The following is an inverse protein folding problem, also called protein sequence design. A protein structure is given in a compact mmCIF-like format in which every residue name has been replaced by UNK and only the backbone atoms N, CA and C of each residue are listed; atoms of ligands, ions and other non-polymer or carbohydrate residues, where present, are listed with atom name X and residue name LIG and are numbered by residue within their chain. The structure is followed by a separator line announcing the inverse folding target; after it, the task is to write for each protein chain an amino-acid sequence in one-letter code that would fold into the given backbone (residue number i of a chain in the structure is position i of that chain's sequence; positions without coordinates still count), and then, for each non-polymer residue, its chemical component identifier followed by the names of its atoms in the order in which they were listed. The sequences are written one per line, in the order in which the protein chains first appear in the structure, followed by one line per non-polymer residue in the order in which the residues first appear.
data_IF_762532273635
#
_entry.id   IF_762532273635
#
_cell.length_a   1.000
_cell.length_b   1.000
_cell.length_c   1.000
_cell.angle_alpha   90.00
_cell.angle_beta   90.00
_cell.angle_gamma   90.00
#
_symmetry.space_group_name_H-M   'P 1'
#
loop_
_entity.id
_entity.type
_entity.pdbx_description
1 polymer ?
#
# COMPACT_ATOMS: atom_id res chain seq x y z
N UNK A 1 -26.00 15.45 -3.95
CA UNK A 1 -24.73 15.14 -3.10
C UNK A 1 -24.98 16.43 -2.89
N UNK A 2 -24.43 16.11 -1.07
CA UNK A 2 -24.54 17.53 -0.11
C UNK A 2 -23.30 16.86 0.56
N UNK A 3 -22.77 18.04 0.60
CA UNK A 3 -21.08 18.38 0.96
C UNK A 3 -21.00 18.97 2.27
N UNK A 4 -20.56 18.34 3.21
CA UNK A 4 -20.56 18.70 4.42
C UNK A 4 -18.89 18.93 5.21
N UNK A 5 -18.36 19.81 5.91
CA UNK A 5 -17.09 19.65 6.85
C UNK A 5 -17.35 19.31 7.98
N UNK A 6 -16.74 18.28 8.68
CA UNK A 6 -17.18 18.42 10.24
C UNK A 6 -16.01 19.29 10.61
N UNK A 7 -16.50 19.25 11.92
CA UNK A 7 -15.50 20.55 12.97
C UNK A 7 -13.71 20.04 12.82
N UNK A 8 -13.08 18.64 12.41
CA UNK A 8 -12.03 18.25 12.19
C UNK A 8 -11.46 18.98 10.82
N UNK A 9 -11.97 19.17 9.94
CA UNK A 9 -12.07 19.97 8.58
C UNK A 9 -12.14 18.47 7.73
N UNK A 10 -12.75 17.56 8.10
CA UNK A 10 -13.05 16.08 7.22
C UNK A 10 -14.57 16.44 6.35
N UNK A 11 -14.02 16.18 5.32
CA UNK A 11 -15.17 16.38 4.15
C UNK A 11 -15.90 15.29 3.80
N UNK A 12 -17.49 14.96 4.33
CA UNK A 12 -18.12 14.19 4.33
C UNK A 12 -19.00 14.42 3.19
N UNK A 13 -19.35 13.26 2.33
CA UNK A 13 -19.86 13.81 0.66
C UNK A 13 -21.42 12.86 1.22
N UNK A 14 -22.49 12.95 1.49
CA UNK A 14 -23.58 12.58 1.24
C UNK A 14 -24.17 12.17 -0.57
N UNK A 15 -24.61 10.75 -0.32
CA UNK A 15 -24.26 10.35 -1.70
C UNK A 15 -26.46 10.62 -2.09
N UNK A 16 -26.96 10.64 -1.06
CA UNK A 16 -28.48 11.16 -1.51
C UNK A 16 -29.37 9.53 -1.33
N UNK A 17 -28.77 8.39 -0.92
CA UNK A 17 -28.87 6.90 -1.24
C UNK A 17 -29.24 5.80 0.15
N UNK A 18 -28.16 6.55 1.16
CA UNK A 18 -28.21 5.54 2.17
C UNK A 18 -26.71 5.68 2.34
N UNK A 19 -25.78 6.25 1.76
CA UNK A 19 -24.62 5.93 2.01
C UNK A 19 -23.95 7.39 2.04
N UNK A 20 -22.61 7.78 2.89
CA UNK A 20 -21.82 8.52 2.77
C UNK A 20 -20.41 8.66 2.19
N UNK A 21 -19.53 8.80 1.46
CA UNK A 21 -18.14 9.05 1.15
C UNK A 21 -16.94 10.13 1.80
N UNK A 22 -16.09 9.25 2.63
CA UNK A 22 -15.66 10.10 2.92
C UNK A 22 -14.19 9.87 2.71
N UNK A 23 -13.46 11.00 1.41
CA UNK A 23 -12.48 11.00 1.43
C UNK A 23 -11.05 11.39 2.53
N UNK A 24 -10.36 10.46 2.79
CA UNK A 24 -8.98 10.84 3.69
C UNK A 24 -7.53 11.12 3.47
N UNK A 25 -7.09 12.08 2.88
CA UNK A 25 -5.96 12.77 2.88
C UNK A 25 -5.01 12.36 3.61
N UNK A 26 -4.04 11.26 3.30
CA UNK A 26 -2.78 10.88 4.36
C UNK A 26 -1.49 11.95 4.20
N UNK A 27 -0.94 12.39 5.03
CA UNK A 27 0.34 12.92 5.44
C UNK A 27 1.59 12.20 3.96
N UNK A 28 1.23 10.45 3.80
CA UNK A 28 1.89 9.87 3.27
C UNK A 28 1.61 9.93 1.75
N UNK A 29 1.04 11.12 1.21
CA UNK A 29 0.48 10.92 -0.06
C UNK A 29 -0.74 9.47 -0.22
N UNK A 30 -1.03 9.24 0.33
CA UNK A 30 -2.06 8.24 -0.33
C UNK A 30 -3.54 8.58 0.53
N UNK A 31 -4.63 8.00 -0.04
CA UNK A 31 -6.07 8.72 -0.19
C UNK A 31 -6.65 7.15 0.57
N UNK A 32 -7.47 7.22 1.21
CA UNK A 32 -8.83 6.32 1.79
C UNK A 32 -9.84 7.37 1.58
N UNK A 33 -10.69 5.51 0.64
CA UNK A 33 -11.90 6.65 0.30
C UNK A 33 -12.84 5.98 0.81
N UNK A 34 -13.28 6.22 2.44
CA UNK A 34 -14.47 5.26 2.97
C UNK A 34 -15.51 5.44 2.54
N UNK A 35 -16.38 4.70 2.13
CA UNK A 35 -17.69 4.61 1.87
C UNK A 35 -18.49 4.14 3.53
N UNK A 36 -19.69 4.70 3.73
CA UNK A 36 -20.33 4.47 5.19
C UNK A 36 -21.38 3.87 4.53
N UNK A 37 -22.04 3.13 4.99
CA UNK A 37 -23.72 2.61 4.15
C UNK A 37 -24.31 2.67 5.44
N UNK A 38 -25.48 3.27 5.37
CA UNK A 38 -26.06 3.75 6.30
C UNK A 38 -26.95 3.26 6.91
N UNK A 39 -27.92 2.29 5.78
CA UNK A 39 -29.04 1.63 5.67
C UNK A 39 -28.67 0.39 4.51
N UNK A 40 -29.92 -0.23 5.38
CA UNK A 40 -30.30 -1.37 4.04
C UNK A 40 -30.45 -1.51 2.32
N UNK A 41 -30.94 -0.80 2.37
CA UNK A 41 -31.28 0.58 1.25
C UNK A 41 -30.31 0.75 0.29
N UNK A 42 -29.61 1.25 1.07
CA UNK A 42 -28.30 1.47 0.32
C UNK A 42 -27.55 0.56 -0.93
N UNK A 43 -26.79 1.24 -1.85
CA UNK A 43 -26.58 0.79 -3.63
C UNK A 43 -25.08 -0.29 -2.60
N UNK A 44 -25.32 -1.20 -3.15
CA UNK A 44 -24.06 -2.31 -3.01
C UNK A 44 -22.99 -1.60 -3.66
N UNK A 45 -22.55 -1.21 -4.76
CA UNK A 45 -21.62 -0.78 -5.58
C UNK A 45 -21.18 0.82 -5.44
N UNK A 46 -19.94 0.97 -4.79
CA UNK A 46 -19.23 2.02 -4.96
C UNK A 46 -17.87 2.46 -5.76
N UNK A 47 -18.05 3.57 -6.63
CA UNK A 47 -16.92 3.44 -7.75
C UNK A 47 -16.51 4.66 -7.35
N UNK A 48 -15.20 4.43 -7.71
CA UNK A 48 -13.97 6.06 -7.65
C UNK A 48 -13.32 5.36 -8.91
N UNK A 49 -13.39 6.77 -9.64
CA UNK A 49 -12.48 7.33 -10.57
C UNK A 49 -10.81 7.47 -10.29
N UNK A 50 -10.07 7.18 -10.82
CA UNK A 50 -8.66 7.49 -10.82
C UNK A 50 -7.95 7.86 -12.38
N UNK A 51 -7.29 8.45 -12.25
CA UNK A 51 -6.12 9.05 -13.37
C UNK A 51 -5.15 8.36 -13.48
N UNK A 52 -4.73 7.85 -14.08
CA UNK A 52 -3.42 6.80 -14.59
C UNK A 52 -2.84 7.37 -15.73
N UNK A 53 -1.60 7.46 -15.70
CA UNK A 53 -0.64 7.70 -16.46
C UNK A 53 -0.94 6.84 -18.21
N UNK A 54 -0.73 7.63 -19.15
CA UNK A 54 -0.88 6.88 -20.68
C UNK A 54 0.35 5.87 -20.55
N UNK A 55 -1.17 4.48 -21.13
CA UNK A 55 -0.55 3.01 -21.49
C UNK A 55 -0.64 2.49 -20.20
N UNK A 56 -0.88 2.73 -18.90
CA UNK A 56 -1.04 2.31 -17.46
C UNK A 56 -2.86 1.80 -17.21
N UNK A 57 -2.67 0.55 -16.64
CA UNK A 57 -3.53 0.40 -16.14
C UNK A 57 -3.68 -0.65 -15.03
N UNK A 58 -4.90 -0.88 -14.31
CA UNK A 58 -5.52 -1.37 -13.51
C UNK A 58 -5.16 -2.90 -13.73
N UNK A 59 -4.60 -3.69 -12.67
CA UNK A 59 -4.84 -5.05 -12.73
C UNK A 59 -4.57 -5.60 -11.52
N UNK A 60 -5.37 -6.63 -10.99
CA UNK A 60 -5.21 -7.64 -10.23
C UNK A 60 -4.01 -8.06 -9.81
N UNK A 61 -3.66 -7.93 -8.65
CA UNK A 61 -1.98 -8.32 -8.46
C UNK A 61 -2.46 -9.63 -7.36
N UNK A 62 -3.66 -10.00 -7.23
CA UNK A 62 -3.94 -11.14 -6.11
C UNK A 62 -4.44 -11.11 -4.99
N UNK A 63 -5.33 -11.95 -4.52
CA UNK A 63 -5.46 -11.44 -2.96
C UNK A 63 -6.58 -10.53 -3.07
N UNK A 64 -7.17 -9.56 -4.18
CA UNK A 64 -8.16 -8.75 -3.70
C UNK A 64 -7.34 -7.46 -3.76
N UNK A 65 -6.38 -7.29 -3.80
CA UNK A 65 -5.32 -5.88 -4.49
C UNK A 65 -4.94 -5.39 -5.77
N UNK A 66 -5.52 -4.30 -6.07
CA UNK A 66 -5.09 -3.60 -7.97
C UNK A 66 -3.70 -3.17 -7.74
N UNK A 67 -2.89 -3.60 -8.59
CA UNK A 67 -2.09 -2.67 -9.12
C UNK A 67 -2.03 -1.85 -10.42
N UNK A 68 -1.29 -0.90 -10.74
CA UNK A 68 -1.45 0.31 -12.06
C UNK A 68 0.34 0.57 -12.17
N UNK A 69 0.96 -0.22 -13.14
CA UNK A 69 2.29 -0.53 -13.28
C UNK A 69 2.15 0.56 -15.06
N UNK A 70 3.29 1.20 -14.61
CA UNK A 70 3.31 2.20 -15.81
C UNK A 70 4.09 1.67 -17.19
N UNK A 71 4.46 1.59 -18.34
CA UNK A 71 5.10 1.37 -19.14
C UNK A 71 6.51 1.09 -19.12
N UNK A 72 7.08 2.25 -18.39
CA UNK A 72 8.80 2.29 -17.42
C UNK A 72 9.24 1.50 -16.41
N UNK A 73 8.25 0.40 -16.06
CA UNK A 73 7.86 -0.14 -14.73
C UNK A 73 7.67 0.32 -13.15
N UNK A 74 7.34 1.68 -13.52
CA UNK A 74 6.99 2.58 -12.09
C UNK A 74 5.66 2.09 -11.72
N UNK A 75 5.16 2.07 -10.36
CA UNK A 75 4.04 2.24 -9.46
C UNK A 75 3.55 3.34 -9.38
N UNK A 76 2.88 3.30 -10.93
CA UNK A 76 1.30 4.32 -10.44
C UNK A 76 0.77 4.49 -10.01
N UNK A 77 -0.17 3.24 -9.09
CA UNK A 77 -1.22 3.50 -8.23
C UNK A 77 -1.03 1.98 -8.00
N UNK A 78 -1.56 1.98 -6.38
CA UNK A 78 -1.66 0.64 -5.82
C UNK A 78 -2.97 0.76 -4.67
N UNK A 79 -3.85 -0.63 -5.02
CA UNK A 79 -5.42 -0.45 -4.26
C UNK A 79 -5.33 -1.48 -3.10
N UNK A 80 -5.13 -1.07 -1.67
CA UNK A 80 -5.25 -2.20 -0.70
C UNK A 80 -6.78 -3.53 -0.85
N UNK A 81 -6.26 -4.47 -0.68
CA UNK A 81 -7.67 -5.09 -0.62
C UNK A 81 -8.43 -4.82 -0.03
N UNK A 82 -9.68 -5.26 -0.77
CA UNK A 82 -10.97 -4.98 -0.43
C UNK A 82 -11.44 -5.23 0.80
N UNK A 83 -11.67 -4.46 1.93
CA UNK A 83 -12.38 -4.74 3.16
C UNK A 83 -13.56 -4.13 3.50
N UNK A 84 -14.56 -4.64 4.45
CA UNK A 84 -15.95 -3.85 4.59
C UNK A 84 -16.42 -4.60 5.97
N UNK A 85 -16.70 -4.01 6.74
CA UNK A 85 -17.07 -4.46 8.46
C UNK A 85 -18.49 -3.67 8.61
N UNK A 86 -19.00 -3.93 9.59
CA UNK A 86 -20.21 -3.90 10.33
C UNK A 86 -19.95 -3.26 11.21
N UNK A 87 -20.93 -2.68 11.90
CA UNK A 87 -21.14 -1.73 13.25
C UNK A 87 -20.63 -2.43 14.80
N UNK A 88 -20.74 -3.80 14.28
CA UNK A 88 -20.55 -4.82 15.41
C UNK A 88 -18.34 -5.83 15.21
N UNK A 89 -18.12 -5.16 13.94
CA UNK A 89 -17.08 -5.36 13.69
C UNK A 89 -16.99 -6.78 12.77
N UNK A 90 -18.10 -7.56 12.33
CA UNK A 90 -17.90 -8.54 11.56
C UNK A 90 -17.64 -8.54 10.14
N UNK A 91 -16.76 -9.03 9.62
CA UNK A 91 -15.87 -8.84 8.03
C UNK A 91 -17.49 -9.34 7.12
N UNK A 92 -17.86 -8.37 6.14
CA UNK A 92 -18.63 -8.76 4.94
C UNK A 92 -18.11 -8.97 4.10
N UNK A 93 -18.70 -9.29 3.63
CA UNK A 93 -18.00 -9.75 1.95
C UNK A 93 -17.90 -8.45 0.50
N UNK A 94 -17.28 -8.84 0.25
CA UNK A 94 -16.49 -7.63 -0.61
C UNK A 94 -15.10 -7.94 -1.65
N UNK A 95 -15.09 -6.86 -3.07
CA UNK A 95 -14.71 -7.27 -3.48
C UNK A 95 -14.54 -6.23 -4.96
N UNK A 96 -13.40 -6.09 -5.36
CA UNK A 96 -13.73 -4.86 -6.52
C UNK A 96 -13.70 -5.33 -7.56
N UNK A 97 -14.21 -4.92 -8.67
CA UNK A 97 -14.31 -4.80 -9.99
C UNK A 97 -14.09 -3.17 -10.82
N UNK A 98 -13.30 -3.82 -12.09
CA UNK A 98 -12.46 -2.73 -12.73
C UNK A 98 -12.64 -2.62 -14.05
N UNK A 99 -13.14 -1.45 -14.58
CA UNK A 99 -13.35 -1.21 -15.86
C UNK A 99 -12.36 0.07 -16.08
N UNK A 100 -11.78 -0.18 -16.70
CA UNK A 100 -10.38 1.14 -17.47
C UNK A 100 -9.93 1.61 -15.88
N UNK A 101 -9.83 2.85 -16.09
CA UNK A 101 -9.79 3.45 -14.64
C UNK A 101 -10.77 3.48 -13.60
N UNK A 102 -11.88 2.98 -13.61
CA UNK A 102 -12.59 2.88 -12.36
C UNK A 102 -12.60 1.88 -11.57
N UNK A 103 -12.64 1.62 -10.15
CA UNK A 103 -12.74 0.88 -9.46
C UNK A 103 -13.96 0.84 -8.72
N UNK A 104 -14.69 -0.17 -8.67
CA UNK A 104 -15.83 0.01 -7.93
C UNK A 104 -15.80 -1.29 -6.88
N UNK A 105 -15.85 -1.08 -5.92
CA UNK A 105 -15.88 -1.98 -4.85
C UNK A 105 -17.73 -2.27 -4.35
N UNK A 106 -17.87 -3.49 -4.56
CA UNK A 106 -18.99 -4.18 -4.30
C UNK A 106 -18.95 -4.83 -2.92
N UNK A 107 -19.83 -3.98 -2.00
CA UNK A 107 -20.15 -4.81 -0.37
C UNK A 107 -21.22 -5.39 -0.58
N UNK A 108 -21.29 -6.99 -0.51
CA UNK A 108 -22.40 -7.91 -0.13
C UNK A 108 -23.47 -7.73 1.14
N UNK A 109 -23.42 -6.56 1.51
CA UNK A 109 -24.08 -6.11 2.53
C UNK A 109 -25.78 -6.64 2.68
N UNK A 110 -25.95 -6.85 1.90
CA UNK A 110 -27.43 -7.80 2.01
C UNK A 110 -27.22 -9.34 1.95
N UNK A 111 -26.25 -9.82 1.58
CA UNK A 111 -26.37 -11.44 1.87
C UNK A 111 -26.45 -11.95 3.02
N UNK A 112 -26.72 -11.03 4.62
CA UNK A 112 -26.64 -11.60 5.58
C UNK A 112 -27.20 -10.62 6.59
N UNK A 113 -26.85 -11.10 7.94
CA UNK A 113 -27.85 -10.21 8.83
C UNK A 113 -26.51 -8.96 9.30
N UNK A 114 -26.42 -7.97 9.21
CA UNK A 114 -25.35 -7.15 9.22
C UNK A 114 -25.66 -5.81 10.13
N UNK A 115 -24.57 -5.25 10.76
CA UNK A 115 -25.28 -4.31 11.52
C UNK A 115 -24.84 -2.72 10.87
N UNK A 116 -25.75 -2.08 10.92
CA UNK A 116 -25.56 -0.62 9.94
C UNK A 116 -25.40 0.27 11.16
N UNK A 117 -24.42 1.04 11.04
CA UNK A 117 -23.52 1.46 9.77
C UNK A 117 -22.16 0.16 9.30
N UNK A 118 -21.94 0.05 7.85
CA UNK A 118 -21.53 -0.77 7.18
C UNK A 118 -20.07 0.03 6.58
N UNK A 119 -18.74 0.05 7.08
CA UNK A 119 -17.94 0.88 6.68
C UNK A 119 -16.86 -0.21 5.45
N UNK A 120 -16.58 0.52 4.34
CA UNK A 120 -15.60 -0.27 3.53
C UNK A 120 -14.80 0.72 3.08
N UNK A 121 -13.94 0.93 2.30
CA UNK A 121 -12.95 1.45 1.66
C UNK A 121 -12.04 0.69 -0.01
N UNK A 122 -11.79 1.45 -0.96
CA UNK A 122 -10.48 1.65 -1.08
C UNK A 122 -9.56 2.34 -0.31
N UNK A 123 -8.33 1.86 0.13
CA UNK A 123 -7.21 2.49 0.09
C UNK A 123 -6.25 2.44 -0.78
N UNK A 124 -5.74 3.91 -1.26
CA UNK A 124 -5.32 4.02 -2.16
C UNK A 124 -3.99 4.74 -2.22
N UNK A 125 -2.43 4.39 -3.00
CA UNK A 125 -1.24 4.57 -2.48
C UNK A 125 -0.39 4.70 -3.49
N UNK A 126 0.71 5.28 -3.53
CA UNK A 126 1.68 5.30 -4.63
C UNK A 126 3.01 5.43 -3.91
N UNK A 127 3.42 5.99 -2.88
CA UNK A 127 4.49 5.30 -2.27
C UNK A 127 4.70 4.24 -1.25
N UNK A 128 5.23 3.27 -1.29
CA UNK A 128 5.57 2.35 0.03
C UNK A 128 6.62 2.95 0.77
N UNK A 129 7.47 3.95 0.78
CA UNK A 129 8.09 4.49 1.39
C UNK A 129 8.10 5.90 1.71
N UNK A 130 8.04 6.42 2.63
CA UNK A 130 8.79 7.84 3.05
C UNK A 130 9.45 8.08 2.30
N UNK A 131 9.87 9.57 2.37
CA UNK A 131 11.06 10.25 1.39
C UNK A 131 12.87 9.63 2.32
N UNK A 132 13.09 9.07 0.97
CA UNK A 132 14.28 8.18 1.76
C UNK A 132 15.64 9.39 1.66
N UNK A 133 16.58 8.64 2.73
CA UNK A 133 17.68 9.47 2.94
C UNK A 133 18.51 8.90 2.85
N UNK A 134 20.07 9.63 2.56
CA UNK A 134 21.24 8.94 2.84
C UNK A 134 21.86 9.08 4.66
N UNK A 135 22.05 8.10 4.95
CA UNK A 135 23.08 8.15 6.27
C UNK A 135 22.14 8.73 7.73
N UNK A 136 21.02 8.31 7.53
CA UNK A 136 20.02 8.66 8.60
C UNK A 136 20.68 8.22 10.19
N UNK A 137 21.54 7.41 9.99
CA UNK A 137 22.51 6.75 11.25
C UNK A 137 23.78 7.32 11.30
N UNK A 138 23.93 7.79 10.33
CA UNK A 138 24.80 8.34 9.76
C UNK A 138 25.93 7.02 9.04
N UNK A 139 27.02 7.37 8.72
CA UNK A 139 27.72 6.35 7.45
C UNK A 139 28.09 5.21 8.40
N UNK A 140 28.07 3.75 7.73
CA UNK A 140 28.94 2.75 8.61
C UNK A 140 29.74 2.12 8.02
N UNK A 141 31.19 2.30 8.31
CA UNK A 141 32.73 2.13 8.24
C UNK A 141 33.25 3.21 7.10
N UNK A 142 32.83 4.07 7.09
CA UNK A 142 33.15 5.61 6.17
C UNK A 142 32.39 5.52 4.67
N UNK A 143 31.44 4.03 5.12
CA UNK A 143 30.16 4.40 3.55
C UNK A 143 28.88 4.51 3.81
N UNK A 144 28.72 4.98 2.88
CA UNK A 144 26.94 5.73 2.71
C UNK A 144 25.96 4.62 3.01
N UNK A 145 24.86 4.64 3.33
CA UNK A 145 23.90 4.06 3.79
C UNK A 145 22.38 4.23 3.47
N UNK A 146 22.13 3.91 2.76
CA UNK A 146 20.95 4.22 2.17
C UNK A 146 19.50 3.53 2.78
N UNK A 147 18.18 5.22 3.04
CA UNK A 147 17.61 4.84 4.67
C UNK A 147 16.60 4.96 3.93
N UNK A 148 15.46 4.06 4.02
CA UNK A 148 13.90 4.10 3.85
C UNK A 148 13.14 3.44 4.99
N UNK A 149 12.11 4.18 4.73
CA UNK A 149 10.92 3.67 5.92
C UNK A 149 9.49 3.97 5.28
N UNK A 150 9.02 2.26 5.51
CA UNK A 150 7.69 2.06 5.10
C UNK A 150 6.58 3.34 5.48
N UNK A 151 5.85 3.68 4.56
CA UNK A 151 4.27 4.61 4.76
C UNK A 151 3.51 3.76 5.50
N UNK A 152 2.41 4.18 6.54
CA UNK A 152 1.43 3.45 7.05
C UNK A 152 0.58 2.67 5.42
N UNK A 153 0.69 2.84 4.78
CA UNK A 153 0.29 2.39 3.84
C UNK A 153 1.45 1.29 3.40
N UNK A 154 2.54 1.26 2.97
CA UNK A 154 3.66 0.67 2.83
C UNK A 154 3.79 -0.76 3.72
N UNK A 155 3.67 -0.51 4.68
CA UNK A 155 3.10 -1.25 5.80
C UNK A 155 2.05 -2.69 5.82
N UNK A 156 0.64 -1.94 5.18
CA UNK A 156 -0.44 -2.74 4.89
C UNK A 156 -0.14 -3.33 4.00
N UNK A 157 0.05 -2.59 2.75
CA UNK A 157 0.82 -3.67 1.55
C UNK A 157 1.62 -4.51 2.12
N UNK A 158 2.48 -4.29 2.34
CA UNK A 158 3.13 -5.44 3.37
C UNK A 158 2.83 -6.19 4.11
N UNK A 159 2.08 -6.17 5.06
CA UNK A 159 1.22 -7.02 5.59
C UNK A 159 0.47 -8.19 5.09
N UNK A 160 -0.46 -8.08 3.95
CA UNK A 160 -0.76 -8.80 2.82
C UNK A 160 -0.51 -9.76 2.33
N UNK A 161 -1.00 -10.71 1.50
CA UNK A 161 -0.38 -12.03 1.21
C UNK A 161 0.65 -12.15 0.31
N UNK A 162 0.59 -10.84 -0.57
CA UNK A 162 1.12 -10.48 -1.82
C UNK A 162 2.81 -9.61 -1.30
N UNK A 163 2.54 -9.03 -0.15
CA UNK A 163 3.55 -7.55 0.70
C UNK A 163 4.75 -8.21 0.12
N UNK A 164 5.51 -9.33 -0.27
CA UNK A 164 6.76 -9.91 -0.66
C UNK A 164 6.58 -9.24 -1.99
N UNK A 165 5.77 -9.74 -3.17
CA UNK A 165 6.31 -9.62 -4.28
C UNK A 165 5.86 -7.75 -4.44
N UNK A 166 5.00 -6.99 -3.87
CA UNK A 166 5.09 -5.67 -3.60
C UNK A 166 6.07 -4.98 -3.25
N UNK A 167 7.17 -5.28 -2.32
CA UNK A 167 7.63 -4.69 -1.61
C UNK A 167 9.29 -4.86 -2.07
N UNK A 168 9.56 -5.95 -2.98
CA UNK A 168 10.26 -6.74 -3.78
C UNK A 168 10.79 -6.16 -4.70
N UNK A 169 9.79 -5.76 -5.54
CA UNK A 169 9.13 -5.04 -6.99
C UNK A 169 9.59 -3.84 -6.99
N UNK A 170 7.91 -2.77 -6.58
CA UNK A 170 7.67 -1.95 -6.33
C UNK A 170 8.73 -1.26 -5.59
N UNK A 171 8.45 -1.31 -4.51
CA UNK A 171 9.43 -0.85 -3.35
C UNK A 171 11.02 -1.08 -3.30
N UNK A 172 11.78 -1.94 -4.62
CA UNK A 172 12.66 -2.28 -4.39
C UNK A 172 13.04 -0.69 -5.70
N UNK A 173 12.01 -0.89 -7.13
CA UNK A 173 12.31 0.47 -8.06
C UNK A 173 12.23 1.81 -7.29
N UNK A 174 11.51 2.11 -6.13
CA UNK A 174 11.34 3.51 -5.38
C UNK A 174 13.07 3.37 -4.81
N UNK A 175 13.71 2.24 -3.84
CA UNK A 175 14.95 2.57 -3.67
C UNK A 175 16.03 2.56 -5.03
N UNK A 176 15.80 1.93 -6.41
CA UNK A 176 16.54 1.91 -7.26
C UNK A 176 16.45 3.42 -8.26
N UNK A 177 15.42 3.70 -8.29
CA UNK A 177 15.17 5.07 -9.00
C UNK A 177 15.93 5.94 -8.44
N UNK A 178 15.79 6.12 -6.84
CA UNK A 178 16.22 7.33 -6.29
C UNK A 178 18.39 7.28 -6.10
N UNK A 179 18.69 6.49 -6.68
CA UNK A 179 20.13 6.28 -6.63
C UNK A 179 20.75 5.41 -7.63
N UNK A 180 21.66 6.21 -8.25
CA UNK A 180 22.36 4.61 -9.67
C UNK A 180 23.00 4.09 -8.75
N UNK A 181 23.61 4.77 -7.45
CA UNK A 181 24.64 3.62 -6.57
C UNK A 181 23.58 2.18 -6.02
N UNK A 182 22.49 2.70 -5.72
CA UNK A 182 21.84 1.41 -5.53
C UNK A 182 21.06 0.55 -6.68
N UNK A 183 20.75 0.85 -7.38
CA UNK A 183 20.51 -0.05 -8.92
C UNK A 183 21.58 -0.37 -9.31
N UNK A 184 22.99 -0.28 -8.99
CA UNK A 184 24.08 -0.88 -9.83
C UNK A 184 24.44 -1.59 -8.50
N UNK A 185 23.82 -1.84 -7.52
CA UNK A 185 24.65 -3.04 -6.22
C UNK A 185 24.21 -3.76 -6.22
N UNK A 186 24.31 -5.07 -6.87
CA UNK A 186 23.91 -6.44 -6.20
C UNK A 186 23.83 -6.74 -4.77
N UNK A 187 24.95 -6.28 -3.91
CA UNK A 187 24.22 -6.36 -3.02
C UNK A 187 23.53 -5.49 -2.24
N UNK A 188 23.18 -4.02 -1.97
CA UNK A 188 21.60 -3.75 -1.73
C UNK A 188 20.54 -3.85 -2.58
N UNK A 189 20.63 -4.82 -3.57
CA UNK A 189 19.73 -5.61 -3.96
C UNK A 189 18.92 -6.56 -2.87
N UNK A 190 20.52 -7.43 -2.72
CA UNK A 190 20.21 -8.79 -1.37
C UNK A 190 19.21 -7.95 -0.25
N UNK A 191 20.27 -7.05 -0.13
CA UNK A 191 19.80 -6.19 1.66
C UNK A 191 18.69 -6.01 1.45
N UNK A 192 18.15 -5.36 0.13
CA UNK A 192 16.10 -5.01 0.28
C UNK A 192 15.63 -6.08 -0.40
N UNK A 193 16.14 -7.36 -0.88
CA UNK A 193 14.91 -8.45 -0.81
C UNK A 193 15.20 -9.17 0.41
N UNK A 194 16.19 -9.26 0.74
CA UNK A 194 16.06 -9.92 2.59
C UNK A 194 14.86 -8.93 3.38
N UNK A 195 15.23 -7.73 3.45
CA UNK A 195 14.40 -6.71 3.95
C UNK A 195 12.77 -6.71 3.63
N UNK A 196 12.36 -7.02 2.17
CA UNK A 196 11.08 -7.40 1.42
C UNK A 196 11.04 -8.78 2.22
N UNK A 197 11.52 -9.95 2.46
CA UNK A 197 10.93 -11.31 2.66
C UNK A 197 11.00 -11.35 3.94
N UNK A 198 11.88 -10.97 4.71
CA UNK A 198 11.82 -11.05 6.31
C UNK A 198 11.30 -9.88 7.37
N UNK A 199 11.85 -8.94 6.73
CA UNK A 199 11.52 -7.74 7.64
C UNK A 199 10.33 -6.99 7.69
N UNK A 200 9.34 -7.98 6.90
CA UNK A 200 7.97 -7.37 7.29
C UNK A 200 7.71 -7.35 8.59
N UNK A 201 7.58 -6.23 9.28
CA UNK A 201 6.65 -6.08 10.54
C UNK A 201 6.52 -6.61 11.68
N UNK A 202 7.51 -7.90 12.16
CA UNK A 202 6.80 -8.92 12.87
C UNK A 202 7.80 -9.70 13.21
N UNK A 203 9.49 -9.48 12.66
CA UNK A 203 10.93 -10.23 12.75
C UNK A 203 12.29 -9.58 12.95
N UNK A 204 12.48 -8.43 13.65
CA UNK A 204 13.54 -8.25 14.06
C UNK A 204 14.14 -6.94 12.89
N UNK A 205 13.72 -6.47 11.44
CA UNK A 205 14.34 -5.57 11.07
C UNK A 205 12.86 -3.90 11.35
N UNK A 206 11.91 -4.17 11.49
CA UNK A 206 10.96 -3.45 10.92
C UNK A 206 10.62 -2.52 10.37
N UNK A 207 10.15 -1.36 10.34
CA UNK A 207 9.56 -0.22 9.10
C UNK A 207 10.76 0.65 8.54
N UNK A 208 11.95 0.02 8.99
CA UNK A 208 13.01 1.09 8.58
C UNK A 208 13.93 0.23 8.05
N UNK A 209 14.48 0.41 6.32
CA UNK A 209 15.51 -0.23 5.74
C UNK A 209 16.65 0.41 5.54
N UNK A 210 17.90 -0.03 5.75
CA UNK A 210 19.53 0.56 6.07
C UNK A 210 20.04 -0.21 5.06
N UNK A 211 20.37 -0.08 3.55
CA UNK A 211 20.79 -0.73 2.62
C UNK A 211 22.57 0.02 2.57
N UNK A 212 23.36 -1.07 3.21
CA UNK A 212 24.46 -0.01 3.46
C UNK A 212 26.06 -0.34 2.41
N UNK A 213 26.21 0.40 1.72
CA UNK A 213 27.10 -0.04 0.55
C UNK A 213 28.58 -0.70 0.73
N UNK A 214 29.07 -0.01 2.23
CA UNK A 214 30.23 -1.13 2.70
C UNK A 214 29.94 -3.01 2.38
N UNK A 215 28.89 -3.57 2.46
CA UNK A 215 28.29 -5.07 2.27
C UNK A 215 28.88 -5.82 1.28
N UNK A 216 29.58 -6.84 0.77
CA UNK A 216 29.81 -7.54 -0.22
C UNK A 216 28.39 -7.92 -0.70
N UNK A 217 28.04 -8.63 -1.52
CA UNK A 217 26.95 -9.50 -2.61
C UNK A 217 27.13 -10.82 -1.97
N UNK A 218 26.34 -11.29 -1.18
CA UNK A 218 25.85 -12.76 -0.53
C UNK A 218 25.79 -13.81 -1.77
N UNK A 219 26.09 -14.57 -1.49
CA UNK A 219 25.35 -15.59 -2.40
C UNK A 219 23.93 -16.44 -1.41
N UNK A 220 24.28 -16.38 -0.40
CA UNK A 220 23.45 -17.31 0.94
C UNK A 220 22.45 -15.91 1.40
N UNK A 221 22.11 -14.90 0.69
CA UNK A 221 21.71 -14.18 1.27
C UNK A 221 20.20 -14.59 1.72
N UNK A 222 19.40 -14.58 1.72
CA UNK A 222 18.27 -15.33 1.74
C UNK A 222 18.08 -16.58 3.16
N UNK A 223 19.07 -16.79 3.25
CA UNK A 223 19.54 -17.51 5.01
C UNK A 223 19.63 -17.21 6.14
N UNK A 224 18.13 -15.74 6.24
CA UNK A 224 18.33 -15.25 7.20
C UNK A 224 18.79 -15.24 8.78
N UNK A 225 18.33 -17.05 8.84
CA UNK A 225 18.78 -17.01 10.32
C UNK A 225 20.19 -16.67 10.69
N UNK A 226 21.25 -17.40 9.72
CA UNK A 226 22.91 -17.20 9.99
C UNK A 226 22.89 -15.41 10.10
N UNK A 227 22.50 -14.91 9.46
CA UNK A 227 22.86 -12.94 8.97
C UNK A 227 22.29 -12.19 9.84
N UNK A 228 20.71 -12.27 9.72
CA UNK A 228 19.56 -11.53 9.77
C UNK A 228 19.58 -10.17 9.24
N UNK A 229 19.84 -10.27 7.87
CA UNK A 229 20.14 -9.28 6.51
C UNK A 229 21.65 -8.86 7.18
N UNK A 230 22.14 -9.22 7.92
CA UNK A 230 23.46 -8.48 8.03
C UNK A 230 24.83 -9.18 7.96
N UNK A 231 25.42 -8.72 6.70
CA UNK A 231 26.51 -9.78 6.27
C UNK A 231 27.65 -9.23 6.02
#
# INVERSE_FOLDING_TARGET
MEVSVSSAGIEVIDNGDGSQTIPLSRSDGSLQVVTVIETPSAPRAYSVGVDLPAGTALSDAGNGALLAIAPDGTMALGVAPAWAYDAAGVAVPTRYEVTGSVITQVVEHDSGEYQYPITADPWLGQRLFSPMTVNRKGAFQGRAVYSGRLTAWGVAMGAGNLGYTILSTAGWEEFASSWSAVRNSRSMYQQDQCHALWGRAIIGAGIHWDLEAVRPANANWADVLSHKCNW
#
